data_IF_348786191142
#
_entry.id   IF_348786191142
#
_cell.length_a   1.000
_cell.length_b   1.000
_cell.length_c   1.000
_cell.angle_alpha   90.00
_cell.angle_beta   90.00
_cell.angle_gamma   90.00
#
_symmetry.space_group_name_H-M   'P 1'
#
loop_
_entity.id
_entity.type
_entity.pdbx_description
1 polymer ?
#
# COMPACT_ATOMS: atom_id res chain seq x y z
N UNK A 1 25.93 -2.84 11.63
CA UNK A 1 25.12 -1.44 12.80
C UNK A 1 23.60 -2.13 13.02
N UNK A 2 22.61 -0.91 12.98
CA UNK A 2 21.44 -1.42 13.10
C UNK A 2 20.84 -1.93 12.07
N UNK A 3 21.13 -1.81 10.52
CA UNK A 3 20.75 -2.24 9.82
C UNK A 3 21.40 -3.73 9.72
N UNK A 4 22.45 -3.87 9.47
CA UNK A 4 23.44 -5.19 9.51
C UNK A 4 22.80 -5.92 10.38
N UNK A 5 22.31 -5.64 11.55
CA UNK A 5 22.12 -6.25 12.53
C UNK A 5 20.44 -7.37 12.38
N UNK A 6 19.51 -6.40 11.43
CA UNK A 6 18.39 -6.77 11.55
C UNK A 6 18.29 -7.57 9.94
N UNK A 7 19.12 -7.44 9.08
CA UNK A 7 19.53 -7.91 7.61
C UNK A 7 19.74 -9.16 8.18
N UNK A 8 21.02 -9.36 8.88
CA UNK A 8 21.12 -10.66 9.60
C UNK A 8 20.31 -11.62 10.36
N UNK A 9 19.51 -11.16 10.95
CA UNK A 9 18.21 -11.55 11.78
C UNK A 9 17.06 -12.20 10.89
N UNK A 10 17.18 -11.15 9.62
CA UNK A 10 16.18 -11.69 8.62
C UNK A 10 16.47 -13.17 7.61
N UNK A 11 18.19 -12.81 7.21
CA UNK A 11 18.73 -13.64 6.50
C UNK A 11 18.71 -15.19 7.28
N UNK A 12 18.74 -15.24 8.28
CA UNK A 12 18.69 -16.18 9.80
C UNK A 12 17.29 -16.90 9.34
N UNK A 13 16.48 -15.98 8.91
CA UNK A 13 14.81 -16.55 9.11
C UNK A 13 14.63 -15.90 10.49
N UNK A 14 14.81 -14.98 11.03
CA UNK A 14 13.77 -15.08 12.25
C UNK A 14 13.56 -13.76 11.88
N UNK A 15 11.91 -12.97 12.20
CA UNK A 15 11.41 -12.16 12.42
C UNK A 15 11.29 -10.66 13.30
N UNK A 16 10.64 -9.81 12.86
CA UNK A 16 10.06 -8.81 14.03
C UNK A 16 8.86 -9.33 14.39
N UNK A 17 8.49 -9.83 15.63
CA UNK A 17 7.23 -9.53 16.25
C UNK A 17 7.03 -8.64 17.44
N UNK A 18 5.62 -8.29 17.18
CA UNK A 18 5.58 -7.86 19.16
C UNK A 18 4.81 -8.56 19.39
N UNK A 19 5.05 -8.82 21.01
CA UNK A 19 4.50 -9.80 21.44
C UNK A 19 2.75 -9.51 22.07
N UNK A 20 2.84 -8.10 21.89
CA UNK A 20 1.37 -7.42 22.20
C UNK A 20 0.36 -7.89 20.71
N UNK A 21 -1.06 -8.11 20.84
CA UNK A 21 -2.43 -8.54 20.08
C UNK A 21 -2.13 -7.09 19.67
N UNK A 22 -2.31 -6.66 18.46
CA UNK A 22 -2.51 -5.49 17.61
C UNK A 22 -4.24 -5.00 18.25
N UNK A 23 -4.81 -4.78 18.39
CA UNK A 23 -6.15 -4.72 19.07
C UNK A 23 -5.84 -3.93 20.72
N UNK A 24 -4.81 -5.15 21.47
CA UNK A 24 -4.80 -4.73 22.64
C UNK A 24 -4.14 -3.75 22.81
N UNK A 25 -2.83 -3.26 21.33
CA UNK A 25 -2.01 -2.07 21.37
C UNK A 25 -2.60 -1.03 20.96
N UNK A 26 -3.72 -1.25 20.04
CA UNK A 26 -4.99 -0.18 19.71
C UNK A 26 -5.66 0.73 20.86
N UNK A 27 -6.42 -0.25 21.47
CA UNK A 27 -7.53 -0.09 22.39
C UNK A 27 -6.18 0.76 23.82
N UNK A 28 -5.20 0.26 24.21
CA UNK A 28 -4.45 0.67 25.25
C UNK A 28 -3.74 2.15 24.72
N UNK A 29 -3.52 2.23 23.35
CA UNK A 29 -3.49 3.91 22.75
C UNK A 29 -4.48 4.70 22.77
N UNK A 30 -5.78 4.24 22.58
CA UNK A 30 -7.07 4.99 22.54
C UNK A 30 -7.68 5.14 23.84
N UNK A 31 -7.39 4.61 24.79
CA UNK A 31 -7.52 4.72 25.99
C UNK A 31 -6.64 5.86 26.65
N UNK A 32 -5.56 6.17 26.33
CA UNK A 32 -4.50 7.10 26.67
C UNK A 32 -4.99 8.57 26.02
N UNK A 33 -6.07 8.34 24.84
CA UNK A 33 -5.87 9.26 23.89
C UNK A 33 -5.30 9.60 22.55
N UNK A 34 -4.77 8.86 22.67
CA UNK A 34 -3.65 8.39 21.45
C UNK A 34 -4.21 7.75 19.85
N UNK A 35 -3.76 7.97 18.89
CA UNK A 35 -4.31 8.44 17.42
C UNK A 35 -3.11 6.94 17.19
N UNK A 36 -3.83 5.86 16.40
CA UNK A 36 -3.14 4.60 16.09
C UNK A 36 -2.78 4.74 14.46
N UNK A 37 -1.96 5.12 13.74
CA UNK A 37 -1.80 5.43 12.09
C UNK A 37 -0.66 3.97 11.67
N UNK A 38 -1.47 3.32 10.51
CA UNK A 38 -0.60 2.31 9.76
C UNK A 38 0.96 3.28 9.13
N UNK A 39 1.87 2.74 9.75
CA UNK A 39 3.05 3.28 9.10
C UNK A 39 3.48 2.65 8.04
N UNK A 40 4.31 3.68 6.61
CA UNK A 40 4.83 3.20 5.46
C UNK A 40 3.87 1.62 5.01
N UNK A 41 2.56 1.42 4.79
CA UNK A 41 1.90 0.49 4.39
C UNK A 41 2.54 -0.01 2.83
N UNK A 42 3.43 0.91 2.02
CA UNK A 42 3.81 0.06 0.73
C UNK A 42 5.42 0.02 0.53
N UNK A 43 6.17 -0.06 2.15
CA UNK A 43 7.15 -0.55 2.45
C UNK A 43 7.68 -2.20 2.31
N UNK A 44 7.56 -2.85 1.01
CA UNK A 44 7.96 -3.91 0.86
C UNK A 44 9.29 -5.05 1.45
N UNK A 45 9.89 -4.06 2.29
CA UNK A 45 10.96 -5.08 2.94
C UNK A 45 11.01 -5.94 4.05
N UNK A 46 9.93 -5.74 4.06
CA UNK A 46 9.74 -6.56 5.61
C UNK A 46 8.19 -7.63 5.64
N UNK A 47 6.62 -6.66 5.43
CA UNK A 47 5.64 -8.03 5.72
C UNK A 47 5.30 -8.04 4.36
N UNK A 48 5.73 -7.21 3.57
CA UNK A 48 4.88 -7.03 1.95
C UNK A 48 4.04 -5.56 2.35
N UNK A 49 4.02 -5.56 1.22
CA UNK A 49 2.73 -4.22 1.04
C UNK A 49 1.92 -4.14 1.11
N UNK A 50 1.22 -3.81 1.76
CA UNK A 50 -0.19 -3.25 2.37
C UNK A 50 -1.02 -3.21 1.55
N UNK A 51 -2.11 -4.04 0.69
CA UNK A 51 -3.40 -3.73 -0.25
C UNK A 51 -4.24 -3.19 0.39
N UNK A 52 -5.35 -2.72 -0.70
CA UNK A 52 -6.95 -2.64 -0.13
C UNK A 52 -7.31 -3.35 1.05
N UNK A 53 -7.25 -4.77 0.20
CA UNK A 53 -8.43 -5.79 1.00
C UNK A 53 -7.46 -6.16 2.24
N UNK A 54 -6.09 -5.91 2.47
CA UNK A 54 -5.36 -6.32 3.67
C UNK A 54 -5.39 -4.88 4.47
N UNK A 55 -5.75 -3.98 4.12
CA UNK A 55 -6.45 -2.92 4.96
C UNK A 55 -7.83 -3.18 5.67
N UNK A 56 -8.56 -3.09 4.64
CA UNK A 56 -9.97 -3.62 4.94
C UNK A 56 -10.31 -4.75 5.99
N UNK A 57 -9.64 -6.12 5.92
CA UNK A 57 -9.29 -7.19 6.65
C UNK A 57 -8.80 -6.75 8.00
N UNK A 58 -8.10 -5.80 8.15
CA UNK A 58 -7.95 -5.07 9.53
C UNK A 58 -8.51 -4.14 10.04
N UNK A 59 -9.37 -3.56 9.44
CA UNK A 59 -10.66 -2.48 9.85
C UNK A 59 -11.49 -3.06 10.35
N UNK A 60 -11.88 -4.31 9.39
CA UNK A 60 -13.08 -4.93 10.22
C UNK A 60 -13.06 -5.36 11.59
N UNK A 61 -12.16 -5.13 12.10
CA UNK A 61 -11.55 -5.82 13.71
C UNK A 61 -11.04 -4.48 14.25
N UNK A 62 -10.24 -3.84 13.82
CA UNK A 62 -9.00 -3.36 14.72
C UNK A 62 -9.87 -1.33 14.50
N UNK A 63 -10.42 -0.53 15.06
CA UNK A 63 -10.25 0.46 14.78
C UNK A 63 -9.26 1.51 14.82
N UNK A 64 -8.37 1.25 13.59
CA UNK A 64 -7.26 2.16 13.05
C UNK A 64 -7.92 3.39 12.96
N UNK A 65 -7.06 5.11 12.84
CA UNK A 65 -7.87 6.37 12.67
C UNK A 65 -7.03 6.67 11.62
N UNK A 66 -5.63 6.62 10.96
CA UNK A 66 -4.92 6.85 10.21
C UNK A 66 -3.98 5.76 8.96
N UNK A 67 -3.50 6.14 7.84
CA UNK A 67 -2.88 5.74 7.02
C UNK A 67 -1.85 6.53 6.76
N UNK A 68 -0.17 6.28 6.46
CA UNK A 68 0.88 6.95 5.91
C UNK A 68 0.61 7.31 4.95
N UNK A 69 0.18 8.52 4.33
CA UNK A 69 0.17 8.55 2.41
C UNK A 69 1.60 8.79 2.36
N UNK A 70 2.50 9.54 3.00
CA UNK A 70 3.35 10.45 2.78
C UNK A 70 4.68 9.39 3.27
N UNK A 71 5.61 9.26 2.77
CA UNK A 71 6.94 8.10 2.74
C UNK A 71 7.84 8.25 2.04
N UNK A 72 9.19 8.79 2.45
CA UNK A 72 10.00 9.20 1.90
C UNK A 72 10.17 8.14 0.61
N UNK A 73 10.03 7.19 -0.02
CA UNK A 73 10.23 5.64 -0.72
C UNK A 73 9.15 5.98 -1.72
N UNK A 74 7.84 6.62 -1.52
CA UNK A 74 7.12 7.14 -2.10
C UNK A 74 6.94 7.81 -3.35
N UNK A 75 6.72 7.32 -4.59
CA UNK A 75 6.47 7.90 -5.47
C UNK A 75 5.42 8.47 -6.03
N UNK A 76 4.38 9.75 -6.78
CA UNK A 76 3.75 10.06 -6.49
C UNK A 76 2.52 9.16 -6.67
N UNK A 77 2.71 8.67 -7.65
CA UNK A 77 1.32 7.58 -7.45
C UNK A 77 1.21 7.07 -6.30
N UNK A 78 2.42 5.99 -5.61
CA UNK A 78 2.15 5.46 -4.51
C UNK A 78 1.25 6.45 -3.29
N UNK A 79 2.02 7.83 -3.26
CA UNK A 79 1.50 8.75 -2.77
C UNK A 79 -0.20 9.07 -2.82
N UNK A 80 -0.33 9.18 -4.04
CA UNK A 80 -2.30 9.04 -4.74
C UNK A 80 -2.75 8.09 -4.38
N UNK A 81 -2.27 6.61 -4.18
CA UNK A 81 -2.61 5.34 -3.90
C UNK A 81 -2.80 5.26 -2.44
N UNK A 82 -2.31 5.12 -1.51
CA UNK A 82 -2.40 5.54 0.23
C UNK A 82 -3.25 6.59 0.44
N UNK A 83 -3.08 8.16 0.13
CA UNK A 83 -4.35 8.71 0.14
C UNK A 83 -5.95 8.44 -0.05
N UNK A 84 -5.87 8.00 -1.05
CA UNK A 84 -7.02 7.65 -1.68
C UNK A 84 -7.51 6.64 -0.72
N UNK A 85 -6.56 5.22 -0.51
CA UNK A 85 -6.90 4.56 0.50
C UNK A 85 -7.64 5.15 1.61
N UNK A 86 -7.02 5.94 2.28
CA UNK A 86 -7.32 6.66 3.64
C UNK A 86 -8.24 7.58 3.48
N UNK A 87 -9.14 8.43 2.14
CA UNK A 87 -9.86 9.30 1.97
C UNK A 87 -11.42 8.29 2.24
N UNK A 88 -11.00 6.92 0.86
CA UNK A 88 -11.93 6.20 0.78
C UNK A 88 -12.87 5.22 2.48
N UNK A 89 -11.91 5.46 3.25
CA UNK A 89 -12.04 4.76 4.40
C UNK A 89 -12.50 6.02 5.89
N UNK A 90 -12.58 7.18 5.20
CA UNK A 90 -12.25 8.62 6.42
C UNK A 90 -11.26 8.53 7.33
N UNK A 91 -10.27 8.07 7.51
CA UNK A 91 -8.88 7.72 7.83
C UNK A 91 -8.16 8.92 7.43
N UNK A 92 -7.00 9.59 8.60
CA UNK A 92 -6.53 10.65 8.90
C UNK A 92 -5.31 10.27 7.86
N UNK A 93 -4.67 11.39 7.18
CA UNK A 93 -3.14 10.95 6.31
C UNK A 93 -2.03 11.46 7.39
N UNK A 94 -1.31 10.61 7.17
CA UNK A 94 -0.21 11.10 8.07
C UNK A 94 1.26 11.09 7.02
N UNK A 95 2.34 11.86 7.63
CA UNK A 95 3.47 11.97 7.11
C UNK A 95 4.75 11.81 7.54
N UNK A 96 5.95 11.12 7.34
CA UNK A 96 6.87 10.86 8.07
C UNK A 96 8.19 9.84 7.78
N UNK A 97 9.32 10.58 7.72
CA UNK A 97 10.53 10.22 6.91
C UNK A 97 11.24 9.03 7.59
N UNK A 98 10.72 9.07 8.80
CA UNK A 98 11.66 7.33 9.33
C UNK A 98 12.72 7.28 8.95
N UNK A 99 13.55 8.20 9.78
CA UNK A 99 14.93 9.11 9.74
C UNK A 99 15.13 8.46 11.38
N UNK A 100 16.07 8.02 11.65
CA UNK A 100 16.72 7.43 13.13
C UNK A 100 18.08 8.57 13.29
N UNK A 101 18.63 8.90 13.02
CA UNK A 101 19.65 10.02 13.35
C UNK A 101 19.92 10.93 11.73
N UNK A 102 21.12 11.47 11.48
CA UNK A 102 21.46 12.32 10.62
C UNK A 102 22.22 11.42 9.54
N UNK A 103 21.57 11.49 8.21
CA UNK A 103 22.13 10.15 7.56
C UNK A 103 21.57 9.26 7.52
N UNK A 104 20.67 8.57 8.52
CA UNK A 104 20.04 7.15 8.71
C UNK A 104 18.75 6.63 8.84
N UNK A 105 18.29 6.06 8.27
CA UNK A 105 18.92 5.87 6.74
C UNK A 105 19.53 6.72 6.06
N UNK A 106 18.33 7.89 6.10
CA UNK A 106 18.22 9.36 5.87
C UNK A 106 18.00 10.33 6.52
N UNK A 107 18.20 11.69 6.17
CA UNK A 107 18.14 13.04 6.86
C UNK A 107 16.87 12.97 6.99
N UNK A 108 16.04 14.11 8.47
CA UNK A 108 14.66 14.47 8.20
C UNK A 108 14.01 14.71 6.95
N UNK A 109 13.27 14.53 6.77
CA UNK A 109 12.24 15.09 5.32
C UNK A 109 11.02 16.03 6.07
N UNK A 110 11.27 17.56 5.67
CA UNK A 110 9.94 17.87 6.37
C UNK A 110 9.12 18.28 4.86
N UNK A 111 8.34 17.52 5.34
CA UNK A 111 6.92 17.58 4.60
C UNK A 111 5.72 19.22 5.32
N UNK A 112 5.23 19.32 4.18
CA UNK A 112 4.32 20.43 4.06
C UNK A 112 3.55 19.93 5.38
N UNK A 113 3.19 20.77 6.48
CA UNK A 113 2.14 20.55 7.39
C UNK A 113 0.57 20.43 6.53
N UNK A 114 0.20 21.10 5.29
CA UNK A 114 -1.22 20.96 5.24
C UNK A 114 -1.36 19.73 4.68
N UNK A 115 -0.35 18.69 4.07
CA UNK A 115 -0.12 17.88 3.99
C UNK A 115 -1.02 16.70 4.74
N UNK A 116 -0.70 16.82 5.85
CA UNK A 116 -1.57 16.22 6.84
C UNK A 116 -2.13 16.66 7.89
N UNK A 117 -2.77 17.91 7.66
CA UNK A 117 -4.05 19.02 8.28
C UNK A 117 -4.65 18.40 9.26
N UNK A 118 -5.42 17.51 8.94
CA UNK A 118 -6.54 16.82 9.52
C UNK A 118 -6.52 16.03 11.22
N UNK A 119 -4.89 15.47 10.87
CA UNK A 119 -4.19 15.03 11.75
C UNK A 119 -3.61 15.74 12.59
N UNK A 120 -3.10 16.58 12.02
CA UNK A 120 -2.42 17.94 13.27
C UNK A 120 -3.63 18.27 14.04
N UNK A 121 -5.15 19.07 13.27
CA UNK A 121 -5.95 19.27 14.28
C UNK A 121 -6.09 18.45 15.09
N UNK A 122 -6.48 17.06 14.83
CA UNK A 122 -6.79 16.03 15.62
C UNK A 122 -6.10 16.03 16.96
N UNK A 123 -4.71 16.11 16.48
CA UNK A 123 -3.62 16.47 17.68
C UNK A 123 -3.72 18.03 18.01
N UNK A 124 -4.58 18.76 18.51
CA UNK A 124 -5.00 20.31 18.78
C UNK A 124 -3.55 21.18 18.15
N UNK A 125 -3.09 20.39 16.76
CA UNK A 125 -2.20 21.66 16.47
C UNK A 125 -2.85 22.40 14.89
N UNK A 126 -3.60 23.45 14.91
CA UNK A 126 -4.07 24.17 13.50
C UNK A 126 -3.06 24.75 12.67
N UNK A 127 -3.27 24.23 11.43
CA UNK A 127 -2.38 24.76 10.14
C UNK A 127 -3.14 25.74 9.64
N UNK A 128 -2.19 26.93 9.45
CA UNK A 128 -3.22 27.92 8.46
C UNK A 128 -3.46 27.86 7.26
N UNK A 129 -4.81 27.92 6.53
CA UNK A 129 -5.19 27.49 5.58
C UNK A 129 -4.71 28.55 4.50
N UNK A 130 -4.22 29.74 4.96
CA UNK A 130 -3.76 30.56 3.96
C UNK A 130 -2.00 30.82 3.79
N UNK A 131 -1.18 29.60 4.44
CA UNK A 131 0.23 29.43 4.50
C UNK A 131 0.49 29.73 2.74
N UNK A 132 1.43 30.16 2.53
CA UNK A 132 1.56 30.84 1.12
C UNK A 132 2.68 29.16 0.79
N UNK A 133 3.12 28.63 1.79
CA UNK A 133 4.02 27.47 1.42
C UNK A 133 2.69 25.99 1.41
N UNK A 134 1.47 26.44 1.97
CA UNK A 134 0.78 25.24 2.67
C UNK A 134 -0.08 25.14 1.15
N UNK A 135 0.17 24.91 0.14
CA UNK A 135 -1.05 24.21 -0.75
C UNK A 135 -1.60 22.63 -0.65
N UNK A 136 -2.70 22.52 -0.75
CA UNK A 136 -3.25 21.02 -0.65
C UNK A 136 -2.49 19.96 -1.23
N UNK A 137 -2.15 18.77 -1.28
CA UNK A 137 -1.38 18.31 -1.63
C UNK A 137 -2.22 17.65 -3.23
N UNK A 138 -1.40 17.50 -4.25
CA UNK A 138 -1.63 16.57 -5.45
C UNK A 138 -0.89 16.09 -6.20
N UNK A 139 -0.46 14.89 -7.06
CA UNK A 139 -0.08 14.17 -7.77
C UNK A 139 0.94 15.40 -8.36
N UNK A 140 2.02 15.30 -8.92
CA UNK A 140 3.42 16.22 -9.17
C UNK A 140 3.37 17.03 -8.27
N UNK A 141 3.53 17.05 -7.01
CA UNK A 141 3.28 18.88 -6.35
C UNK A 141 4.33 18.65 -5.08
N UNK A 142 5.05 17.09 -4.76
CA UNK A 142 5.96 16.80 -4.05
C UNK A 142 7.60 16.67 -5.41
N UNK A 143 8.38 17.83 -5.09
CA UNK A 143 9.69 17.83 -5.83
C UNK A 143 10.56 16.56 -5.20
N UNK A 144 10.29 16.39 -4.22
CA UNK A 144 11.41 15.31 -3.14
C UNK A 144 10.15 13.67 -3.88
N UNK A 145 9.46 13.48 -4.53
CA UNK A 145 8.78 12.40 -4.65
C UNK A 145 10.05 11.60 -5.64
N UNK A 146 10.09 10.22 -5.48
CA UNK A 146 10.63 9.22 -6.24
C UNK A 146 10.31 9.27 -6.95
N UNK A 147 11.32 9.33 -8.73
CA UNK A 147 10.75 8.76 -10.22
C UNK A 147 11.24 7.46 -10.60
N UNK A 148 10.08 7.08 -10.94
CA UNK A 148 10.08 5.75 -11.14
C UNK A 148 11.25 5.48 -12.34
N UNK A 149 12.25 4.56 -12.18
CA UNK A 149 12.80 4.21 -13.32
C UNK A 149 12.22 4.10 -14.11
N UNK A 150 12.75 4.28 -15.48
CA UNK A 150 12.41 3.45 -16.84
C UNK A 150 12.09 2.26 -16.85
N UNK A 151 11.19 1.51 -16.60
CA UNK A 151 11.00 -0.32 -17.15
C UNK A 151 12.03 -0.38 -18.52
N UNK A 152 13.05 -1.32 -17.71
CA UNK A 152 13.73 -1.79 -18.53
C UNK A 152 13.26 -2.03 -20.14
N UNK A 153 13.54 -2.40 -21.14
CA UNK A 153 12.89 -3.29 -22.04
C UNK A 153 12.47 -4.01 -21.91
N UNK A 154 11.87 -5.32 -21.86
CA UNK A 154 11.31 -6.76 -22.16
C UNK A 154 12.11 -7.40 -22.79
N UNK A 155 13.35 -7.87 -22.96
CA UNK A 155 13.27 -8.58 -23.68
C UNK A 155 13.01 -9.76 -24.19
N UNK A 156 12.12 -9.72 -25.15
CA UNK A 156 11.01 -10.59 -25.61
C UNK A 156 11.91 -11.94 -25.65
N UNK A 157 11.37 -12.90 -25.81
CA UNK A 157 12.40 -14.14 -25.81
C UNK A 157 11.61 -14.93 -27.12
N UNK A 158 12.61 -15.16 -27.74
CA UNK A 158 12.01 -15.38 -29.47
C UNK A 158 10.81 -16.33 -29.13
N UNK A 159 9.96 -16.22 -29.84
CA UNK A 159 8.91 -17.26 -29.84
C UNK A 159 9.49 -18.59 -30.17
N UNK A 160 9.40 -19.67 -29.50
CA UNK A 160 9.50 -21.22 -29.72
C UNK A 160 8.85 -21.63 -31.32
N UNK A 161 9.62 -21.49 -32.26
CA UNK A 161 9.24 -22.00 -33.44
C UNK A 161 7.64 -23.22 -33.15
N UNK A 162 6.52 -23.02 -33.57
CA UNK A 162 5.63 -23.41 -33.46
C UNK A 162 5.74 -24.95 -34.48
N UNK A 163 5.52 -25.86 -34.30
CA UNK A 163 5.40 -27.30 -34.37
C UNK A 163 4.13 -27.22 -35.60
N UNK A 164 4.55 -27.42 -36.26
CA UNK A 164 3.63 -27.66 -37.88
C UNK A 164 3.52 -28.69 -38.04
N UNK A 165 2.24 -29.41 -36.87
CA UNK A 165 1.66 -30.89 -37.45
C UNK A 165 0.39 -30.17 -37.84
N UNK A 166 -0.10 -31.16 -39.17
CA UNK A 166 -1.26 -30.85 -40.01
C UNK A 166 -2.14 -31.50 -38.77
N UNK A 167 -3.33 -30.64 -38.99
CA UNK A 167 -4.97 -31.01 -38.12
C UNK A 167 -5.42 -32.06 -39.16
N UNK A 168 -5.73 -33.47 -38.80
CA UNK A 168 -6.28 -34.27 -39.37
C UNK A 168 -7.74 -34.29 -38.74
N UNK A 169 -8.46 -34.23 -39.89
CA UNK A 169 -9.92 -34.20 -39.18
C UNK A 169 -10.32 -35.72 -38.79
N UNK A 170 -11.33 -35.67 -37.48
CA UNK A 170 -12.17 -36.82 -37.50
C UNK A 170 -13.03 -36.86 -38.18
N UNK A 171 -13.45 -38.83 -38.60
CA UNK A 171 -14.86 -38.52 -39.49
C UNK A 171 -15.97 -38.86 -38.54
N UNK A 172 -16.86 -38.49 -39.51
CA UNK A 172 -18.00 -38.32 -39.36
C UNK A 172 -19.16 -39.35 -38.61
N UNK A 173 -19.23 -39.62 -37.34
CA UNK A 173 -20.40 -40.59 -36.81
C UNK A 173 -19.72 -40.45 -35.39
N UNK A 174 -21.17 -39.77 -34.60
CA UNK A 174 -22.42 -39.67 -33.90
C UNK A 174 -22.85 -38.93 -33.17
N UNK A 175 -24.02 -39.01 -34.12
CA UNK A 175 -25.21 -38.42 -33.61
C UNK A 175 -25.36 -38.38 -31.97
N UNK A 176 -26.06 -37.90 -31.33
CA UNK A 176 -27.11 -37.85 -30.00
C UNK A 176 -27.01 -37.05 -28.85
N UNK A 177 -27.78 -36.48 -28.26
CA UNK A 177 -27.69 -36.01 -26.80
C UNK A 177 -26.94 -34.93 -26.41
N UNK A 178 -27.02 -33.56 -27.06
CA UNK A 178 -27.05 -32.05 -25.91
C UNK A 178 -28.52 -31.71 -26.63
N UNK A 179 -30.03 -32.02 -26.61
CA UNK A 179 -30.42 -30.77 -26.75
C UNK A 179 -31.79 -31.10 -25.69
N UNK A 180 -31.91 -30.93 -25.05
CA UNK A 180 -33.14 -30.82 -23.32
C UNK A 180 -32.28 -30.39 -22.44
N UNK A 181 -32.54 -29.75 -21.65
CA UNK A 181 -33.79 -29.05 -21.22
C UNK A 181 -33.85 -27.12 -21.12
N UNK A 182 -33.26 -26.07 -21.78
CA UNK A 182 -33.95 -25.09 -21.63
C UNK A 182 -35.34 -24.69 -21.73
N UNK A 183 -36.31 -24.92 -20.47
CA UNK A 183 -37.66 -24.12 -20.36
C UNK A 183 -38.13 -24.63 -19.13
N UNK A 184 -38.25 -24.16 -18.06
CA UNK A 184 -39.72 -23.85 -17.52
C UNK A 184 -39.09 -22.76 -16.41
N UNK A 185 -39.53 -21.46 -15.96
CA UNK A 185 -40.36 -20.79 -15.57
C UNK A 185 -41.36 -21.00 -14.95
N UNK A 186 -41.78 -20.32 -13.38
CA UNK A 186 -43.52 -20.10 -13.54
C UNK A 186 -43.11 -18.95 -12.38
N UNK A 187 -44.55 -18.28 -12.40
CA UNK A 187 -45.31 -17.18 -12.41
C UNK A 187 -45.38 -17.20 -10.96
#
# INVERSE_FOLDING_TARGET
>A
DLKEAAETLVSLGGGFSADQPLERVVEAAHLAGGVCVVAHPGRSDSVGVMTAADLDRMLETIPLDGLEGHYRSYTDEQTALYRGLAADRGMLVSCGSDSHAPGKPVDPRPWQARWCADLLARLGVMVDPDDPGGRAWACGRDPLAVVPEPEKPTETAPAEPGDGSPATDPPAEVLAEVEAERSTVPA
#
